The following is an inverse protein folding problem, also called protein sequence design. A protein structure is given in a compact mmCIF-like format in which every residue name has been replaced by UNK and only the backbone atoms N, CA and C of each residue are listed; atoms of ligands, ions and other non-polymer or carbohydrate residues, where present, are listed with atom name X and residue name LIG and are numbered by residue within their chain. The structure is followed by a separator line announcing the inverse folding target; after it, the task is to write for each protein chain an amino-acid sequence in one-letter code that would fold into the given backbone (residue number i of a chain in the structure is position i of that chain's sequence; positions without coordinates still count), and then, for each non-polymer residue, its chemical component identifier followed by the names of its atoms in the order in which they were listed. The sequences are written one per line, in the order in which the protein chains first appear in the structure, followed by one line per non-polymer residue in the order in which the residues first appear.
data_IF_330461200341
#
_entry.id   IF_330461200341
#
_cell.length_a   1.000
_cell.length_b   1.000
_cell.length_c   1.000
_cell.angle_alpha   90.00
_cell.angle_beta   90.00
_cell.angle_gamma   90.00
#
_symmetry.space_group_name_H-M   'P 1'
#
loop_
_entity.id
_entity.type
_entity.pdbx_description
1 polymer ?
#
# COMPACT_ATOMS: atom_id res chain seq x y z
N UNK A 1 24.28 4.78 -5.16
CA UNK A 1 24.27 6.12 -5.86
C UNK A 1 25.64 7.26 -5.46
N UNK A 2 26.63 6.31 -5.07
CA UNK A 2 27.58 7.01 -4.74
C UNK A 2 28.62 6.90 -6.01
N UNK A 3 28.36 6.44 -7.03
CA UNK A 3 28.74 6.37 -8.24
C UNK A 3 28.14 7.44 -9.33
N UNK A 4 27.09 8.26 -8.95
CA UNK A 4 25.85 8.48 -10.12
C UNK A 4 26.28 9.90 -9.80
N UNK A 5 26.21 10.71 -11.17
CA UNK A 5 26.21 12.21 -11.17
C UNK A 5 25.32 12.62 -11.87
N UNK A 6 23.99 13.63 -11.03
CA UNK A 6 23.05 14.30 -11.04
C UNK A 6 23.15 15.02 -12.48
N UNK A 7 22.38 14.71 -13.42
CA UNK A 7 21.85 15.63 -14.51
C UNK A 7 20.69 16.19 -14.27
N UNK A 8 20.03 17.37 -15.10
CA UNK A 8 18.70 17.56 -15.16
C UNK A 8 18.14 17.28 -16.72
N UNK A 9 18.88 16.77 -17.55
CA UNK A 9 17.91 15.81 -18.57
C UNK A 9 17.61 14.65 -17.89
N UNK A 10 18.14 13.91 -16.60
CA UNK A 10 17.33 12.96 -16.00
C UNK A 10 15.98 12.75 -15.62
N UNK A 11 15.52 14.60 -15.15
CA UNK A 11 14.09 14.59 -14.85
C UNK A 11 12.93 14.13 -15.77
N UNK A 12 13.32 14.03 -17.02
CA UNK A 12 12.74 13.00 -18.21
C UNK A 12 12.42 11.47 -17.88
N UNK A 13 13.02 10.90 -17.03
CA UNK A 13 13.17 9.83 -16.52
C UNK A 13 12.27 9.64 -15.11
N UNK A 14 11.90 10.29 -14.62
CA UNK A 14 11.10 11.04 -13.64
C UNK A 14 9.94 9.66 -13.47
N UNK A 15 9.58 9.00 -12.53
CA UNK A 15 8.09 8.12 -12.54
C UNK A 15 7.45 9.07 -11.78
N UNK A 16 6.01 8.46 -11.24
CA UNK A 16 4.91 8.99 -10.21
C UNK A 16 5.48 9.25 -8.80
N UNK A 17 6.36 8.13 -8.23
CA UNK A 17 6.51 7.76 -7.37
C UNK A 17 7.82 8.87 -7.00
N UNK A 18 8.93 9.46 -7.74
CA UNK A 18 10.13 10.13 -8.05
C UNK A 18 9.46 11.91 -7.83
N UNK A 19 8.29 12.14 -9.17
CA UNK A 19 7.56 13.26 -8.83
C UNK A 19 6.81 13.52 -7.74
N UNK A 20 6.31 12.22 -7.32
CA UNK A 20 5.56 12.55 -5.61
C UNK A 20 6.33 12.76 -4.60
N UNK A 21 7.60 12.69 -4.21
CA UNK A 21 8.97 12.64 -3.24
C UNK A 21 9.68 14.27 -3.55
N UNK A 22 9.80 14.06 -4.35
CA UNK A 22 10.19 15.59 -4.75
C UNK A 22 9.13 17.01 -4.53
N UNK A 23 8.09 16.45 -4.60
CA UNK A 23 7.07 17.93 -4.79
C UNK A 23 6.51 18.09 -3.52
N UNK A 24 7.03 16.78 -2.32
CA UNK A 24 6.49 16.90 -0.81
C UNK A 24 8.03 17.04 -0.66
N UNK A 25 9.26 17.28 -1.18
CA UNK A 25 10.58 17.51 -0.66
C UNK A 25 10.12 18.77 -0.94
N UNK A 26 10.00 19.72 -1.54
CA UNK A 26 9.71 21.07 -2.19
C UNK A 26 8.81 22.03 -0.92
N UNK A 27 7.69 20.99 -0.79
CA UNK A 27 7.16 21.67 0.19
C UNK A 27 7.59 21.69 1.64
N UNK A 28 8.33 20.54 1.90
CA UNK A 28 9.03 20.71 2.89
C UNK A 28 10.61 21.67 3.34
N UNK A 29 10.50 21.87 2.40
CA UNK A 29 11.91 23.26 1.67
C UNK A 29 10.59 24.34 2.24
N UNK A 30 9.53 24.64 1.69
CA UNK A 30 8.89 26.00 2.42
C UNK A 30 8.55 26.12 3.83
N UNK A 31 8.46 24.94 4.09
CA UNK A 31 7.66 24.84 5.58
C UNK A 31 9.05 25.35 6.84
N UNK A 32 10.09 24.45 6.02
CA UNK A 32 11.18 24.34 7.32
C UNK A 32 11.85 25.64 7.18
N UNK A 33 11.64 26.55 5.85
CA UNK A 33 12.10 27.88 5.61
C UNK A 33 11.52 29.17 6.72
N UNK A 34 10.11 28.61 6.79
CA UNK A 34 8.89 29.26 7.19
C UNK A 34 9.10 29.19 9.05
N UNK A 35 9.38 27.88 9.66
CA UNK A 35 9.84 27.91 10.52
C UNK A 35 11.25 28.66 11.18
N UNK A 36 12.36 28.11 10.42
CA UNK A 36 13.64 29.42 10.85
C UNK A 36 13.19 30.47 10.46
N UNK A 37 12.98 31.36 9.69
CA UNK A 37 12.71 32.34 9.79
C UNK A 37 12.00 32.92 10.75
N UNK A 38 10.69 32.11 11.52
CA UNK A 38 10.24 32.29 12.92
C UNK A 38 10.67 32.22 13.61
N UNK A 39 12.06 31.46 13.68
CA UNK A 39 12.63 31.26 15.33
C UNK A 39 12.63 29.96 15.46
N UNK A 40 11.62 28.85 14.64
CA UNK A 40 10.73 27.68 15.25
C UNK A 40 11.33 26.22 15.16
N UNK A 41 12.51 26.30 15.55
CA UNK A 41 13.85 25.48 15.18
C UNK A 41 13.12 24.22 15.59
N UNK A 42 11.93 24.08 16.68
CA UNK A 42 11.35 22.82 17.10
C UNK A 42 10.70 22.17 15.91
N UNK A 43 9.71 22.82 15.44
CA UNK A 43 8.83 22.88 14.57
C UNK A 43 9.35 22.27 13.11
N UNK A 44 11.36 23.41 12.79
CA UNK A 44 11.44 23.00 11.46
C UNK A 44 12.23 21.28 11.31
N UNK A 45 12.73 21.36 13.24
CA UNK A 45 13.32 19.46 12.99
C UNK A 45 12.58 18.59 12.99
N UNK A 46 10.91 19.29 13.39
CA UNK A 46 9.97 17.89 13.31
C UNK A 46 9.54 17.85 12.01
N UNK A 47 9.70 18.92 11.43
CA UNK A 47 9.16 18.60 9.78
C UNK A 47 10.19 17.45 9.21
N UNK A 48 11.64 18.01 9.14
CA UNK A 48 12.63 17.05 8.35
C UNK A 48 12.53 15.87 9.06
N UNK A 49 12.61 15.58 10.38
CA UNK A 49 12.55 14.17 10.52
C UNK A 49 11.27 13.52 10.58
N UNK A 50 10.31 14.23 9.94
CA UNK A 50 9.02 13.70 9.89
C UNK A 50 8.86 13.17 8.31
N UNK A 51 9.36 14.26 7.54
CA UNK A 51 9.46 13.27 5.67
C UNK A 51 10.78 12.47 5.90
N UNK A 52 11.79 12.70 6.75
CA UNK A 52 12.64 11.86 6.34
C UNK A 52 12.65 10.58 6.75
N UNK A 53 11.90 10.03 7.84
CA UNK A 53 11.05 8.64 8.21
C UNK A 53 10.10 8.37 7.15
N UNK A 54 9.03 9.05 7.43
CA UNK A 54 7.73 8.53 7.14
C UNK A 54 7.45 8.78 5.43
N UNK A 55 7.96 10.08 4.96
CA UNK A 55 7.84 9.72 3.69
C UNK A 55 8.69 9.59 2.73
N UNK A 56 10.25 9.81 3.13
CA UNK A 56 11.03 9.54 2.35
C UNK A 56 11.57 7.99 2.45
N UNK A 57 12.14 7.16 3.71
CA UNK A 57 12.50 6.39 4.59
C UNK A 57 11.56 4.53 4.44
N UNK A 58 10.49 4.75 4.98
CA UNK A 58 9.57 3.84 5.12
C UNK A 58 9.11 3.74 3.73
N UNK A 59 8.60 4.54 3.08
CA UNK A 59 7.67 4.59 1.94
C UNK A 59 8.55 4.84 0.65
N UNK A 60 9.23 5.78 -0.29
CA UNK A 60 9.85 6.24 -1.03
C UNK A 60 11.31 5.38 -1.72
N UNK A 61 12.14 4.96 -0.45
CA UNK A 61 13.38 3.95 -0.73
C UNK A 61 12.44 2.98 -1.03
N UNK A 62 11.57 2.36 -0.45
CA UNK A 62 10.94 0.72 -0.34
C UNK A 62 10.00 0.62 -1.42
N UNK A 63 9.76 1.96 -2.14
CA UNK A 63 9.12 2.32 -3.95
C UNK A 63 9.67 1.68 -4.39
N UNK A 64 10.33 2.41 -4.52
CA UNK A 64 11.84 2.15 -5.88
C UNK A 64 13.01 1.23 -6.16
N UNK A 65 13.02 0.78 -4.35
CA UNK A 65 13.84 -0.45 -4.47
C UNK A 65 14.10 -1.44 -5.50
N UNK A 66 13.12 -2.26 -5.90
CA UNK A 66 13.11 -2.78 -6.69
C UNK A 66 13.86 -2.06 -8.35
N UNK A 67 12.88 -1.11 -8.46
CA UNK A 67 13.36 -0.19 -9.60
C UNK A 67 14.96 -0.18 -9.80
N UNK A 68 15.45 0.47 -8.44
CA UNK A 68 17.37 0.48 -7.92
C UNK A 68 17.79 -0.63 -8.66
N UNK A 69 17.43 -1.68 -8.27
CA UNK A 69 18.17 -3.13 -8.38
C UNK A 69 18.00 -4.07 -9.61
N UNK A 70 16.81 -3.68 -9.89
CA UNK A 70 16.39 -4.83 -11.20
C UNK A 70 15.75 -4.03 -12.42
N UNK A 71 15.71 -2.52 -12.54
CA UNK A 71 15.51 -1.90 -13.44
C UNK A 71 16.67 -1.60 -14.46
N UNK A 72 16.09 -1.34 -15.81
CA UNK A 72 16.95 -1.01 -16.84
C UNK A 72 17.70 0.63 -16.14
N UNK A 73 19.06 0.67 -16.76
CA UNK A 73 19.42 1.90 -17.09
C UNK A 73 18.55 3.16 -16.94
N UNK A 74 17.70 3.28 -17.80
CA UNK A 74 16.83 4.17 -18.40
C UNK A 74 15.74 4.73 -16.63
N UNK A 75 15.56 3.68 -16.12
CA UNK A 75 14.07 3.58 -15.31
C UNK A 75 15.25 3.67 -13.90
N UNK A 76 16.43 3.41 -13.85
CA UNK A 76 17.31 3.46 -12.38
C UNK A 76 17.60 5.02 -12.61
N UNK A 77 17.44 5.89 -13.98
CA UNK A 77 17.89 7.66 -14.04
C UNK A 77 17.26 8.26 -13.24
N UNK A 78 16.07 8.15 -13.36
CA UNK A 78 14.57 8.81 -12.15
C UNK A 78 15.09 8.84 -10.59
N UNK A 79 14.84 7.76 -10.52
CA UNK A 79 15.09 6.97 -8.91
C UNK A 79 16.61 7.66 -8.86
N UNK A 80 17.89 7.35 -9.22
CA UNK A 80 19.05 7.68 -8.85
C UNK A 80 18.80 9.48 -9.06
N UNK A 81 18.47 10.06 -10.14
CA UNK A 81 18.54 11.57 -9.44
C UNK A 81 17.41 12.35 -8.24
N UNK A 82 16.50 11.10 -7.89
CA UNK A 82 15.49 11.62 -6.82
C UNK A 82 16.27 11.48 -5.49
N UNK A 83 17.05 10.31 -5.56
CA UNK A 83 17.63 10.04 -4.04
C UNK A 83 18.91 10.88 -3.81
N UNK A 84 19.37 11.20 -4.98
CA UNK A 84 20.63 12.18 -4.76
C UNK A 84 19.83 13.61 -4.61
N UNK A 85 19.42 13.72 -5.19
CA UNK A 85 18.97 15.45 -5.08
C UNK A 85 17.69 15.19 -3.48
N UNK A 86 17.15 14.40 -3.31
CA UNK A 86 16.19 14.15 -1.59
C UNK A 86 17.95 14.35 -0.28
N UNK A 87 18.96 13.88 -0.77
CA UNK A 87 20.01 13.91 0.25
C UNK A 87 20.41 14.83 0.25
N UNK A 88 21.13 15.73 -0.73
CA UNK A 88 21.35 16.78 -1.07
C UNK A 88 20.63 17.65 -0.20
N UNK A 89 19.22 18.14 -0.61
CA UNK A 89 18.42 18.96 0.17
C UNK A 89 18.38 18.35 1.41
N UNK A 90 17.79 17.37 2.14
CA UNK A 90 17.97 16.94 3.53
C UNK A 90 19.42 17.16 3.87
N UNK A 91 20.87 16.74 4.12
CA UNK A 91 21.92 17.30 4.35
C UNK A 91 21.78 18.66 4.34
N UNK A 92 21.67 19.69 3.66
CA UNK A 92 21.49 21.23 4.03
C UNK A 92 21.15 21.70 5.17
N UNK A 93 19.19 21.26 5.02
CA UNK A 93 18.67 21.35 5.60
C UNK A 93 18.76 21.04 6.88
N UNK A 94 19.43 20.04 7.34
CA UNK A 94 20.22 19.68 8.64
C UNK A 94 20.94 20.46 9.14
N UNK A 95 22.00 20.85 8.42
CA UNK A 95 22.90 21.27 8.80
C UNK A 95 23.36 22.45 9.23
N UNK A 96 22.01 23.37 9.75
CA UNK A 96 22.71 24.17 10.80
C UNK A 96 21.95 23.88 12.48
N UNK A 97 20.87 22.29 12.40
CA UNK A 97 20.87 21.90 13.18
C UNK A 97 22.18 20.67 13.76
N UNK A 98 22.45 19.67 12.86
CA UNK A 98 23.53 18.67 13.29
C UNK A 98 24.74 18.64 12.57
N UNK A 99 25.35 19.83 12.33
CA UNK A 99 26.39 19.96 11.71
C UNK A 99 27.70 18.88 11.47
N UNK A 100 28.00 17.73 12.04
CA UNK A 100 28.89 17.07 12.09
C UNK A 100 28.65 15.73 11.08
N UNK A 101 26.76 15.31 11.21
CA UNK A 101 26.01 14.21 10.70
C UNK A 101 25.99 14.70 9.44
N UNK A 102 25.19 16.24 9.43
CA UNK A 102 25.33 16.70 7.71
C UNK A 102 26.72 16.58 7.02
N UNK A 103 27.37 17.11 7.63
CA UNK A 103 29.35 16.82 6.97
C UNK A 103 29.38 15.55 6.25
N UNK A 104 29.60 14.36 7.57
CA UNK A 104 30.09 12.93 7.08
C UNK A 104 28.93 12.61 6.37
N UNK A 105 27.55 13.13 5.86
CA UNK A 105 26.46 12.32 5.44
C UNK A 105 26.72 13.49 3.53
N UNK A 106 27.33 14.60 3.50
CA UNK A 106 27.65 15.68 2.71
C UNK A 106 28.68 14.62 1.74
N UNK A 107 30.00 14.81 2.70
CA UNK A 107 31.20 14.30 2.26
C UNK A 107 31.17 12.99 1.62
N UNK A 108 29.96 12.04 1.50
CA UNK A 108 30.29 10.29 0.74
C UNK A 108 29.17 10.61 -0.43
N UNK A 109 28.60 11.84 -0.63
CA UNK A 109 28.01 11.78 -2.04
C UNK A 109 28.34 12.76 -2.71
N UNK A 110 28.49 14.05 -2.06
CA UNK A 110 28.83 15.87 -2.90
C UNK A 110 30.20 15.70 -2.29
N UNK A 111 30.60 16.71 -3.12
CA UNK A 111 31.78 17.69 -3.01
C UNK A 111 31.52 18.87 -2.34
N UNK A 112 32.56 19.09 -1.71
CA UNK A 112 33.30 20.16 -0.67
C UNK A 112 32.40 20.25 0.70
N UNK A 113 32.11 21.14 1.02
CA UNK A 113 31.68 21.17 2.84
C UNK A 113 30.16 21.71 2.51
N UNK A 114 28.79 20.92 3.20
CA UNK A 114 27.67 21.18 3.36
C UNK A 114 27.37 22.66 3.91
N UNK A 115 28.75 23.43 4.48
CA UNK A 115 28.90 24.42 5.66
C UNK A 115 29.22 25.64 4.22
N UNK A 116 29.52 25.18 3.40
CA UNK A 116 29.61 26.19 2.16
C UNK A 116 28.66 26.86 1.13
N UNK A 117 27.40 25.81 1.41
CA UNK A 117 26.34 25.55 0.41
C UNK A 117 25.30 26.62 0.85
N UNK A 118 24.62 26.89 -0.24
CA UNK A 118 23.82 27.96 0.24
C UNK A 118 22.83 26.64 0.65
N UNK A 119 21.65 27.78 1.70
CA UNK A 119 20.50 26.60 2.20
C UNK A 119 19.52 26.58 0.92
N UNK A 120 18.77 25.27 1.11
CA UNK A 120 17.88 24.95 0.24
C UNK A 120 16.64 26.61 -0.11
N UNK A 121 16.23 26.35 -1.18
CA UNK A 121 15.25 27.00 -1.39
C UNK A 121 14.65 26.29 -2.94
N UNK A 122 13.50 27.24 -2.50
CA UNK A 122 11.87 25.86 -2.82
C UNK A 122 12.23 26.13 -4.65
N UNK A 123 11.75 25.12 -5.42
CA UNK A 123 12.03 25.23 -6.87
C UNK A 123 10.19 24.49 -7.49
N UNK A 124 9.58 25.59 -6.96
CA UNK A 124 8.24 25.50 -7.44
C UNK A 124 7.70 24.61 -9.28
N UNK A 125 8.67 24.64 -10.01
CA UNK A 125 8.36 23.23 -11.05
C UNK A 125 8.74 22.05 -10.38
N UNK A 126 9.27 21.65 -9.82
CA UNK A 126 8.85 20.55 -8.97
C UNK A 126 7.33 20.47 -7.67
N UNK A 127 6.58 21.34 -7.42
CA UNK A 127 5.43 21.26 -6.87
C UNK A 127 4.46 20.22 -8.27
N UNK A 128 4.02 19.43 -7.61
CA UNK A 128 3.66 18.61 -8.59
C UNK A 128 2.00 17.94 -7.61
N UNK A 129 0.98 18.58 -7.87
CA UNK A 129 -0.07 18.25 -6.67
C UNK A 129 -1.12 16.36 -7.39
N UNK A 130 -0.84 16.59 -8.98
CA UNK A 130 -1.11 15.40 -9.32
C UNK A 130 -0.46 13.64 -9.29
N UNK A 131 0.94 14.40 -8.98
CA UNK A 131 2.09 13.78 -8.19
C UNK A 131 1.73 12.96 -7.35
N UNK A 132 1.38 14.43 -6.32
CA UNK A 132 1.19 13.66 -4.55
C UNK A 132 -0.09 13.17 -5.13
N UNK A 133 -1.13 13.03 -5.67
CA UNK A 133 -2.43 12.27 -5.84
C UNK A 133 -2.13 11.15 -6.36
N UNK A 134 -1.30 10.55 -6.94
CA UNK A 134 -0.89 9.30 -7.60
C UNK A 134 0.12 8.37 -6.45
N UNK A 135 0.86 9.23 -5.98
CA UNK A 135 2.24 9.20 -5.27
C UNK A 135 1.29 8.60 -3.75
N UNK A 136 0.44 9.14 -3.24
CA UNK A 136 -0.09 8.73 -1.72
C UNK A 136 -0.80 7.77 -2.34
N UNK A 137 -1.52 7.07 -3.42
CA UNK A 137 -2.43 6.05 -3.73
C UNK A 137 -1.68 5.06 -4.09
N UNK A 138 -0.39 5.25 -4.75
CA UNK A 138 0.93 4.32 -4.78
C UNK A 138 0.91 3.71 -3.38
N UNK A 139 1.80 4.33 -2.80
CA UNK A 139 1.90 4.48 -1.11
C UNK A 139 0.72 3.36 -0.29
N UNK A 140 -0.15 3.86 -0.17
CA UNK A 140 -1.50 3.27 0.58
C UNK A 140 -1.64 1.70 -0.20
N UNK A 141 -1.53 1.57 -1.85
CA UNK A 141 -1.64 0.17 -2.34
C UNK A 141 -0.92 -0.87 -1.58
N UNK A 142 0.58 -0.22 -1.53
CA UNK A 142 2.19 -0.88 -1.34
C UNK A 142 1.91 -1.01 -0.03
N UNK A 143 1.27 -0.06 0.97
CA UNK A 143 0.94 -0.66 2.35
C UNK A 143 -0.14 -1.54 2.64
N UNK A 144 -1.16 -1.64 1.91
CA UNK A 144 -1.94 -2.12 2.59
C UNK A 144 -1.71 -4.22 1.91
N UNK A 145 -0.68 -4.25 0.36
CA UNK A 145 -0.66 -5.32 -0.22
C UNK A 145 1.12 -5.84 0.84
N UNK A 146 1.78 -5.34 1.83
CA UNK A 146 2.56 -5.62 2.61
C UNK A 146 1.98 -5.53 4.30
N UNK A 147 0.79 -5.25 4.15
CA UNK A 147 -0.03 -6.03 5.38
C UNK A 147 -0.93 -7.18 5.53
N UNK A 148 -1.34 -7.33 4.06
CA UNK A 148 -1.94 -8.64 4.00
C UNK A 148 -0.63 -10.13 3.63
N UNK A 149 0.74 -9.11 3.44
CA UNK A 149 1.64 -10.57 3.52
C UNK A 149 2.39 -10.45 5.12
N UNK A 150 2.20 -9.28 6.11
CA UNK A 150 2.55 -10.17 6.93
C UNK A 150 1.27 -10.79 7.83
N UNK A 151 0.10 -9.99 7.43
CA UNK A 151 -1.12 -10.93 8.57
C UNK A 151 -1.46 -12.95 7.97
N UNK A 152 -1.03 -13.13 6.12
CA UNK A 152 -0.92 -14.10 5.93
C UNK A 152 0.77 -14.67 6.11
N UNK A 153 1.52 -14.33 6.74
CA UNK A 153 2.88 -15.01 7.42
C UNK A 153 3.52 -15.27 6.14
N UNK A 154 3.47 -14.26 5.13
CA UNK A 154 4.24 -14.27 3.96
C UNK A 154 5.60 -13.34 4.31
N UNK A 155 7.00 -13.77 3.47
CA UNK A 155 7.79 -12.81 3.58
C UNK A 155 7.29 -11.62 2.86
N UNK A 156 8.27 -10.10 2.96
CA UNK A 156 7.44 -9.03 1.74
C UNK A 156 8.11 -8.93 0.90
N UNK A 157 8.91 -9.80 0.29
CA UNK A 157 9.71 -10.04 -0.98
C UNK A 157 8.99 -11.40 -1.53
N UNK A 158 8.03 -12.31 -0.94
CA UNK A 158 7.49 -13.52 -1.50
C UNK A 158 6.57 -12.84 -2.79
N UNK A 159 6.85 -14.15 -3.47
CA UNK A 159 6.36 -13.65 -5.11
C UNK A 159 4.16 -13.66 -5.16
N UNK A 160 3.68 -12.73 -5.31
CA UNK A 160 1.96 -12.58 -5.98
C UNK A 160 1.88 -13.14 -6.98
N UNK A 161 0.88 -13.68 -7.29
CA UNK A 161 0.50 -14.00 -8.97
C UNK A 161 -0.15 -13.24 -9.60
N UNK A 162 -1.01 -12.09 -8.99
CA UNK A 162 -1.31 -10.60 -9.61
C UNK A 162 -2.25 -10.02 -8.75
N UNK A 163 -2.02 -8.72 -9.05
CA UNK A 163 -2.74 -7.42 -8.37
C UNK A 163 -3.66 -6.59 -9.49
N UNK A 164 -4.86 -6.88 -9.02
CA UNK A 164 -6.08 -6.17 -9.88
C UNK A 164 -6.77 -4.75 -8.84
N UNK A 165 -6.15 -3.88 -9.05
CA UNK A 165 -5.76 -2.20 -8.95
C UNK A 165 -7.29 -1.87 -9.34
N UNK A 166 -8.10 -1.44 -8.52
CA UNK A 166 -9.52 -0.48 -8.96
C UNK A 166 -9.09 1.23 -9.16
N UNK A 167 -8.51 1.60 -10.53
CA UNK A 167 -8.26 2.87 -10.02
C UNK A 167 -8.91 3.78 -11.18
N UNK A 168 -10.16 4.89 -11.23
CA UNK A 168 -10.53 5.59 -11.63
C UNK A 168 -9.16 6.41 -13.06
N UNK A 169 -8.12 6.73 -12.32
CA UNK A 169 -6.93 7.84 -13.23
C UNK A 169 -5.85 6.09 -13.21
N UNK A 170 -4.70 6.30 -14.61
CA UNK A 170 -3.94 5.70 -14.84
C UNK A 170 -3.00 6.03 -13.28
N UNK A 171 -2.36 4.92 -13.39
CA UNK A 171 -1.44 5.10 -12.20
C UNK A 171 -0.21 4.20 -12.58
N UNK A 172 0.91 3.94 -12.41
CA UNK A 172 2.40 4.19 -12.57
C UNK A 172 2.86 2.42 -12.23
N UNK A 173 2.16 1.52 -12.81
CA UNK A 173 2.59 0.10 -12.11
C UNK A 173 3.56 -0.45 -12.03
N UNK A 174 4.65 0.31 -12.29
CA UNK A 174 5.80 -0.61 -12.01
C UNK A 174 6.82 -0.55 -11.04
N UNK A 175 6.55 0.38 -10.26
CA UNK A 175 6.63 0.40 -8.53
C UNK A 175 5.79 0.00 -8.00
N UNK A 176 4.81 -0.29 -8.15
CA UNK A 176 3.65 -1.18 -7.63
C UNK A 176 4.52 -2.88 -7.58
N UNK A 177 4.57 -3.03 -9.07
CA UNK A 177 4.99 -4.33 -9.10
C UNK A 177 6.11 -4.63 -8.86
N UNK A 178 6.66 -3.60 -8.72
CA UNK A 178 8.14 -4.13 -7.99
C UNK A 178 8.22 -4.09 -6.49
N UNK A 179 7.50 -3.35 -5.66
CA UNK A 179 7.68 -3.01 -4.46
C UNK A 179 6.79 -4.65 -3.46
N UNK A 180 5.74 -5.38 -4.26
CA UNK A 180 4.80 -5.82 -3.98
C UNK A 180 5.45 -7.33 -4.29
N UNK A 181 6.27 -7.23 -5.50
CA UNK A 181 6.52 -8.98 -6.12
C UNK A 181 5.70 -9.55 -6.53
N UNK A 182 4.55 -8.85 -7.81
CA UNK A 182 3.56 -9.32 -8.39
C UNK A 182 2.92 -9.05 -9.53
N UNK A 183 2.45 -9.57 -10.71
CA UNK A 183 1.87 -8.62 -11.68
C UNK A 183 0.64 -7.76 -11.50
N UNK A 184 0.82 -6.63 -12.24
CA UNK A 184 -0.32 -5.80 -11.39
C UNK A 184 -0.67 -5.40 -12.41
N UNK A 185 -2.11 -5.30 -12.56
CA UNK A 185 -2.97 -4.61 -13.43
C UNK A 185 -4.27 -3.84 -12.83
N UNK A 186 -4.23 -2.61 -13.93
CA UNK A 186 -5.51 -1.51 -13.02
C UNK A 186 -6.72 -1.59 -14.23
N UNK A 187 -7.14 -1.60 -13.53
CA UNK A 187 -8.93 -1.55 -14.04
C UNK A 187 -9.69 -0.28 -13.49
N UNK A 188 -10.52 0.16 -14.56
CA UNK A 188 -11.23 1.43 -14.24
C UNK A 188 -12.73 1.60 -14.23
N UNK A 189 -13.00 0.01 -14.28
CA UNK A 189 -14.67 -0.47 -13.80
C UNK A 189 -14.84 -1.42 -12.40
N UNK A 190 -15.01 -1.76 -11.49
CA UNK A 190 -15.37 -2.01 -10.87
C UNK A 190 -15.09 -3.89 -11.48
N UNK A 191 -14.76 -4.71 -10.82
CA UNK A 191 -14.90 -5.94 -11.13
C UNK A 191 -16.07 -6.61 -10.64
N UNK A 192 -16.67 -7.45 -10.80
CA UNK A 192 -18.17 -8.28 -10.40
C UNK A 192 -17.26 -9.53 -9.73
N UNK A 193 -17.57 -8.94 -8.44
CA UNK A 193 -16.73 -9.99 -7.54
C UNK A 193 -18.14 -10.83 -7.11
N UNK A 194 -17.66 -12.11 -7.53
CA UNK A 194 -18.97 -13.52 -6.73
C UNK A 194 -18.08 -13.85 -5.51
N UNK A 195 -19.06 -14.03 -4.91
CA UNK A 195 -18.97 -14.68 -3.43
C UNK A 195 -19.78 -15.79 -3.54
N UNK A 196 -18.55 -16.57 -2.81
CA UNK A 196 -18.92 -18.28 -2.60
C UNK A 196 -19.13 -18.66 -1.39
N UNK A 197 -19.65 -19.29 0.25
CA UNK A 197 -19.82 -19.53 1.12
C UNK A 197 -18.82 -20.90 1.24
N UNK A 198 -17.17 -21.06 1.04
CA UNK A 198 -17.23 -22.21 1.64
C UNK A 198 -16.89 -22.66 2.29
N UNK A 199 -17.84 -22.62 3.52
CA UNK A 199 -18.34 -22.86 5.23
C UNK A 199 -18.85 -21.90 5.94
N UNK A 200 -19.91 -22.63 6.54
CA UNK A 200 -20.65 -22.03 7.76
C UNK A 200 -20.30 -23.09 8.99
N UNK A 201 -19.66 -22.27 9.87
CA UNK A 201 -19.30 -22.47 11.00
C UNK A 201 -20.40 -22.58 12.17
N UNK A 202 -20.73 -23.40 12.77
CA UNK A 202 -22.02 -23.39 13.61
C UNK A 202 -21.46 -22.81 15.06
N UNK A 203 -22.51 -22.21 15.34
CA UNK A 203 -22.17 -21.26 16.82
C UNK A 203 -22.77 -22.25 17.70
N UNK A 204 -21.54 -23.18 18.25
CA UNK A 204 -22.18 -24.10 19.40
C UNK A 204 -23.09 -23.55 20.44
N UNK A 205 -22.47 -22.09 20.89
CA UNK A 205 -23.08 -21.27 22.13
C UNK A 205 -24.85 -20.90 21.42
N UNK A 206 -25.28 -21.39 20.55
CA UNK A 206 -26.79 -20.38 20.12
C UNK A 206 -27.20 -21.85 19.63
N UNK A 207 -27.11 -23.36 18.70
CA UNK A 207 -27.73 -23.76 18.28
C UNK A 207 -27.57 -24.94 19.60
N UNK A 208 -26.26 -25.49 19.88
CA UNK A 208 -26.78 -26.57 21.27
C UNK A 208 -27.58 -26.35 22.45
N UNK A 209 -28.13 -25.32 22.64
CA UNK A 209 -28.94 -24.85 24.10
C UNK A 209 -30.56 -25.17 23.29
N UNK A 210 -30.52 -25.16 22.11
CA UNK A 210 -31.73 -25.38 21.23
C UNK A 210 -32.24 -26.43 20.58
N UNK A 211 -31.18 -26.90 20.35
CA UNK A 211 -31.40 -28.41 19.75
C UNK A 211 -30.95 -29.59 20.27
N UNK A 212 -30.16 -29.79 21.43
CA UNK A 212 -29.44 -30.71 22.02
C UNK A 212 -28.69 -31.44 21.38
N UNK A 213 -29.45 -33.09 21.22
CA UNK A 213 -29.17 -33.95 20.22
C UNK A 213 -29.25 -34.12 18.94
N UNK A 214 -30.15 -33.15 18.62
CA UNK A 214 -30.38 -32.55 16.92
C UNK A 214 -29.26 -31.67 16.09
N UNK A 215 -28.42 -31.59 16.71
CA UNK A 215 -27.34 -30.41 16.63
C UNK A 215 -26.76 -31.17 15.47
N UNK A 216 -25.95 -32.42 15.31
CA UNK A 216 -25.49 -32.79 14.61
C UNK A 216 -26.20 -32.89 13.28
N UNK A 217 -27.57 -33.14 13.22
CA UNK A 217 -28.55 -33.45 11.98
C UNK A 217 -28.23 -32.10 11.59
N UNK A 218 -28.86 -31.16 12.15
CA UNK A 218 -28.66 -29.66 11.85
C UNK A 218 -26.97 -29.47 11.06
N UNK A 219 -26.50 -29.45 11.42
CA UNK A 219 -25.33 -29.37 11.00
C UNK A 219 -24.97 -29.88 9.61
N UNK A 220 -25.13 -31.16 9.52
CA UNK A 220 -24.91 -32.12 8.39
C UNK A 220 -26.23 -31.45 7.23
N UNK A 221 -27.41 -31.22 7.52
CA UNK A 221 -27.81 -30.54 6.74
C UNK A 221 -27.73 -29.51 6.22
N UNK A 222 -26.90 -28.67 7.02
CA UNK A 222 -26.48 -27.10 6.41
C UNK A 222 -25.21 -27.59 5.75
N UNK A 223 -24.23 -28.00 6.18
CA UNK A 223 -23.22 -28.51 5.39
C UNK A 223 -23.56 -29.15 3.92
N UNK A 224 -25.14 -29.96 3.68
CA UNK A 224 -25.12 -30.64 2.53
C UNK A 224 -26.17 -29.68 1.07
N UNK A 225 -26.25 -28.00 1.61
CA UNK A 225 -26.58 -27.04 1.03
C UNK A 225 -26.37 -27.07 -0.07
N UNK A 226 -26.84 -26.19 -1.21
CA UNK A 226 -26.47 -26.29 -2.61
C UNK A 226 -25.78 -25.12 -2.17
N UNK A 227 -24.48 -24.05 -3.11
CA UNK A 227 -23.67 -22.92 -2.86
C UNK A 227 -24.74 -21.91 -2.92
N UNK A 228 -25.85 -22.24 -3.56
CA UNK A 228 -27.05 -21.16 -3.81
C UNK A 228 -27.92 -20.92 -2.31
N UNK A 229 -28.18 -22.22 -2.28
CA UNK A 229 -29.47 -22.34 -0.72
C UNK A 229 -28.47 -21.85 0.51
N UNK A 230 -27.31 -22.35 0.12
CA UNK A 230 -26.20 -21.36 1.60
C UNK A 230 -25.98 -19.73 1.11
N UNK A 231 -25.89 -18.95 -0.33
CA UNK A 231 -26.14 -17.93 -0.30
C UNK A 231 -27.52 -17.37 0.04
N UNK A 232 -28.55 -18.02 0.25
CA UNK A 232 -29.80 -17.66 0.26
C UNK A 232 -29.86 -17.83 1.61
N UNK A 233 -29.53 -18.76 2.67
CA UNK A 233 -29.47 -18.66 3.80
C UNK A 233 -28.80 -17.05 4.60
N UNK A 234 -27.50 -16.98 4.01
CA UNK A 234 -27.08 -15.71 4.36
C UNK A 234 -27.55 -14.41 4.19
N UNK A 235 -28.30 -14.00 3.06
CA UNK A 235 -28.82 -13.14 2.47
C UNK A 235 -30.25 -12.97 2.75
N UNK A 236 -31.53 -13.95 2.84
CA UNK A 236 -32.85 -13.89 3.56
C UNK A 236 -32.98 -14.37 4.99
N UNK A 237 -31.29 -14.40 5.50
CA UNK A 237 -31.68 -15.10 7.17
C UNK A 237 -31.78 -16.03 7.66
N UNK A 238 -32.65 -16.77 7.00
CA UNK A 238 -33.73 -18.39 6.79
C UNK A 238 -33.65 -19.16 6.25
N UNK A 239 -33.63 -20.07 6.01
CA UNK A 239 -33.89 -21.81 4.91
C UNK A 239 -34.63 -22.42 5.76
N UNK A 240 -35.20 -23.03 5.07
CA UNK A 240 -36.33 -24.37 5.65
C UNK A 240 -35.55 -25.47 5.22
N UNK A 241 -34.95 -26.03 5.98
CA UNK A 241 -34.02 -27.44 5.94
C UNK A 241 -34.81 -28.85 6.59
N UNK A 242 -35.12 -30.34 5.56
CA UNK A 242 -35.16 -31.32 6.37
C UNK A 242 -34.27 -32.31 7.46
N UNK A 243 -34.82 -32.06 8.48
CA UNK A 243 -33.62 -33.07 9.31
C UNK A 243 -34.81 -34.08 9.96
N UNK A 244 -34.28 -35.30 9.37
CA UNK A 244 -35.20 -36.51 10.17
C UNK A 244 -36.62 -36.27 10.03
N UNK A 245 -37.50 -36.00 8.85
CA UNK A 245 -38.83 -35.71 8.33
C UNK A 245 -38.87 -34.51 9.22
N UNK A 246 -38.49 -33.79 9.87
CA UNK A 246 -38.95 -32.21 10.49
C UNK A 246 -38.11 -31.50 9.83
N UNK A 247 -39.84 -30.07 9.39
CA UNK A 247 -38.95 -29.24 8.85
C UNK A 247 -38.15 -27.81 9.71
N UNK A 248 -36.88 -27.76 9.49
CA UNK A 248 -36.80 -26.88 10.50
C UNK A 248 -36.04 -25.38 10.07
N UNK A 249 -36.77 -24.58 10.43
CA UNK A 249 -36.25 -23.07 9.63
C UNK A 249 -34.58 -23.02 10.33
N UNK A 250 -33.71 -23.24 9.82
CA UNK A 250 -32.56 -22.93 10.29
C UNK A 250 -32.22 -21.40 9.84
N UNK A 251 -31.46 -20.44 11.00
CA UNK A 251 -31.49 -19.47 10.91
C UNK A 251 -29.84 -18.69 10.63
N UNK A 252 -29.54 -17.73 9.87
CA UNK A 252 -28.09 -16.83 9.60
C UNK A 252 -27.31 -16.78 10.61
N UNK A 253 -27.91 -16.06 11.74
CA UNK A 253 -27.25 -16.05 13.00
C UNK A 253 -26.96 -17.40 13.59
N UNK A 254 -27.05 -18.16 13.53
CA UNK A 254 -26.61 -19.32 14.04
C UNK A 254 -25.06 -20.01 13.46
N UNK A 255 -24.69 -19.34 12.59
CA UNK A 255 -23.45 -20.03 11.74
C UNK A 255 -22.23 -18.12 12.00
N UNK A 256 -21.16 -18.45 11.38
CA UNK A 256 -20.34 -17.78 11.36
C UNK A 256 -19.96 -18.02 10.26
N UNK A 257 -19.85 -17.31 8.71
CA UNK A 257 -19.69 -17.97 7.08
C UNK A 257 -17.93 -17.74 6.87
N UNK A 258 -17.40 -18.59 6.63
CA UNK A 258 -16.25 -18.61 5.82
C UNK A 258 -16.49 -18.12 4.07
N UNK A 259 -16.36 -17.05 3.51
CA UNK A 259 -16.82 -16.72 2.34
C UNK A 259 -15.23 -16.77 1.40
N UNK A 260 -15.07 -16.97 -0.06
CA UNK A 260 -14.17 -16.93 -1.15
C UNK A 260 -15.16 -15.57 -1.78
N UNK A 261 -14.04 -15.18 -2.36
CA UNK A 261 -14.15 -14.40 -3.38
C UNK A 261 -13.74 -14.42 -4.39
N UNK A 262 -14.23 -14.09 -6.18
CA UNK A 262 -13.93 -14.69 -7.22
C UNK A 262 -14.18 -13.56 -8.35
N UNK A 263 -13.53 -13.19 -9.16
CA UNK A 263 -13.26 -12.44 -10.19
C UNK A 263 -12.82 -13.44 -11.89
N UNK A 264 -13.88 -12.91 -12.06
CA UNK A 264 -13.27 -13.95 -13.89
C UNK A 264 -13.39 -15.53 -13.02
N UNK A 265 -13.72 -16.12 -12.28
CA UNK A 265 -13.43 -17.85 -12.09
C UNK A 265 -11.70 -17.75 -10.89
N UNK A 266 -11.06 -16.76 -10.96
CA UNK A 266 -10.14 -17.08 -10.53
C UNK A 266 -10.56 -16.57 -8.39
N UNK A 267 -9.63 -17.41 -7.59
CA UNK A 267 -9.94 -17.14 -6.22
C UNK A 267 -9.19 -15.21 -5.84
N UNK A 268 -9.52 -14.59 -4.87
CA UNK A 268 -9.36 -12.87 -4.43
C UNK A 268 -9.03 -13.39 -3.03
N UNK A 269 -8.20 -12.34 -2.24
CA UNK A 269 -8.62 -11.38 -1.45
C UNK A 269 -8.69 -9.91 -1.92
N UNK A 270 -9.73 -9.69 -0.88
CA UNK A 270 -10.01 -8.28 -1.29
C UNK A 270 -9.35 -7.35 -0.27
N UNK A 271 -8.44 -6.71 -0.69
CA UNK A 271 -7.61 -5.42 -0.17
C UNK A 271 -8.40 -3.89 -0.01
N UNK A 272 -9.14 -3.44 0.81
CA UNK A 272 -9.80 -2.14 0.54
C UNK A 272 -9.20 -0.95 1.68
N UNK A 273 -9.09 0.20 1.27
CA UNK A 273 -8.50 1.43 1.41
C UNK A 273 -9.29 2.40 1.54
N UNK A 274 -8.90 3.44 1.99
CA UNK A 274 -9.80 4.59 1.86
C UNK A 274 -9.98 4.97 0.60
N UNK A 275 -9.42 4.87 -0.42
CA UNK A 275 -9.08 5.86 -1.79
C UNK A 275 -8.75 4.71 -2.55
N UNK A 276 -8.51 3.37 -2.29
CA UNK A 276 -8.21 2.00 -2.68
C UNK A 276 -8.55 1.00 -3.07
N UNK A 277 -8.98 0.06 -4.06
CA UNK A 277 -9.56 -1.34 -3.86
C UNK A 277 -8.79 -2.18 -4.60
N UNK A 278 -8.14 -3.37 -3.84
CA UNK A 278 -7.00 -4.09 -4.59
C UNK A 278 -7.20 -5.34 -4.24
N UNK A 279 -7.47 -5.96 -5.34
CA UNK A 279 -7.80 -7.72 -5.24
C UNK A 279 -6.50 -8.58 -5.22
N UNK A 280 -6.26 -9.18 -4.68
CA UNK A 280 -4.89 -10.59 -4.20
C UNK A 280 -5.19 -11.70 -5.52
N UNK A 281 -4.59 -12.02 -6.21
CA UNK A 281 -4.74 -13.58 -7.16
C UNK A 281 -4.53 -14.36 -5.60
N UNK A 282 -4.92 -15.45 -5.51
CA UNK A 282 -4.49 -16.50 -4.40
C UNK A 282 -3.98 -17.60 -4.68
#
# INVERSE_FOLDING_TARGET
ISDYKPSEEDRKYLRDADRWILSKLNKLIKEVREHMDNYRFDEALKAIRSFSWYEYADNYLEIVKNRLYSGTEEEKRGAKYTLHYALNVLTRLLAPITPFLAEECWSKFMEGSVHLQTYPTVDESLIDYEAERRGEKIKEIVSVVRKFKHDKGLALNAPLKRLIIYAENDLDVRDIAGATNAEVEVVKEMPEVQIKIKRLKPKFSVIGPMFRDKVKDIIKAVESLSEDDKLKLMNEGSIDVNVDGERVKVKAEWFDAEVERYIEGREVELLETEKSVVFVEL
#
